data_IF_913646081221
#
_entry.id   IF_913646081221
#
_cell.length_a   1.000
_cell.length_b   1.000
_cell.length_c   1.000
_cell.angle_alpha   90.00
_cell.angle_beta   90.00
_cell.angle_gamma   90.00
#
_symmetry.space_group_name_H-M   'P 1'
#
loop_
_entity.id
_entity.type
_entity.pdbx_description
1 polymer ?
#
# COMPACT_ATOMS: atom_id res chain seq x y z
N UNK A 1 -32.97 15.28 7.05
CA UNK A 1 -32.63 14.71 5.79
C UNK A 1 -31.80 13.50 6.65
N UNK A 2 -31.69 12.16 6.33
CA UNK A 2 -31.01 11.57 7.20
C UNK A 2 -29.57 11.21 6.57
N UNK A 3 -29.13 11.09 7.50
CA UNK A 3 -26.95 10.87 7.28
C UNK A 3 -27.15 9.83 6.67
N UNK A 4 -26.51 10.27 5.50
CA UNK A 4 -25.96 9.16 4.30
C UNK A 4 -25.14 7.86 5.24
N UNK A 5 -25.76 6.84 4.67
CA UNK A 5 -24.96 5.47 5.50
C UNK A 5 -23.55 5.27 4.41
N UNK A 6 -22.30 5.55 5.17
CA UNK A 6 -21.11 5.70 5.38
C UNK A 6 -20.43 3.84 5.02
N UNK A 7 -21.34 3.21 5.61
CA UNK A 7 -20.68 2.03 5.06
C UNK A 7 -21.36 1.89 3.77
N UNK A 8 -21.67 2.41 3.40
CA UNK A 8 -22.78 1.83 1.68
C UNK A 8 -21.96 2.77 0.66
N UNK A 9 -21.54 3.92 0.88
CA UNK A 9 -21.03 4.91 0.11
C UNK A 9 -19.61 4.42 -0.65
N UNK A 10 -19.58 4.69 -1.94
CA UNK A 10 -18.18 4.12 -3.08
C UNK A 10 -18.02 5.52 -4.11
N UNK A 11 -17.07 5.36 -4.74
CA UNK A 11 -16.55 6.33 -6.14
C UNK A 11 -17.81 6.87 -6.52
N UNK A 12 -19.24 6.21 -6.56
CA UNK A 12 -20.07 6.57 -7.38
C UNK A 12 -21.24 7.08 -6.39
N UNK A 13 -21.29 7.38 -5.46
CA UNK A 13 -22.23 7.84 -4.67
C UNK A 13 -22.14 9.20 -4.56
N UNK A 14 -23.19 10.01 -4.03
CA UNK A 14 -23.40 11.45 -3.21
C UNK A 14 -23.12 11.27 -2.11
N UNK A 15 -22.13 11.95 -1.65
CA UNK A 15 -21.59 11.94 -0.19
C UNK A 15 -22.11 13.80 0.02
N UNK A 16 -22.99 14.19 -0.68
CA UNK A 16 -23.51 15.74 -0.19
C UNK A 16 -24.73 15.09 1.61
N UNK A 17 -24.11 16.18 2.16
CA UNK A 17 -25.05 16.18 3.71
C UNK A 17 -23.74 15.38 4.14
N UNK A 18 -22.79 14.68 3.70
CA UNK A 18 -21.90 14.06 4.72
C UNK A 18 -20.60 15.01 5.63
N UNK A 19 -20.31 15.37 6.28
CA UNK A 19 -19.46 16.13 7.28
C UNK A 19 -18.16 15.70 7.64
N UNK A 20 -16.87 15.29 6.64
CA UNK A 20 -15.97 14.55 6.93
C UNK A 20 -14.30 15.77 7.51
N UNK A 21 -14.14 15.48 8.45
CA UNK A 21 -13.07 15.83 8.81
C UNK A 21 -11.37 15.27 8.56
N UNK A 22 -10.56 15.57 7.64
CA UNK A 22 -9.25 14.73 7.22
C UNK A 22 -8.20 15.10 8.15
N UNK A 23 -7.56 14.41 8.92
CA UNK A 23 -6.26 15.07 9.94
C UNK A 23 -5.12 14.53 9.20
N UNK A 24 -4.25 15.41 8.85
CA UNK A 24 -3.21 15.56 7.73
C UNK A 24 -3.51 15.85 6.51
N UNK A 25 -2.31 16.90 6.47
CA UNK A 25 -2.42 18.05 5.30
C UNK A 25 -1.66 17.67 4.06
N UNK A 26 -0.68 16.22 4.49
CA UNK A 26 0.40 16.23 3.58
C UNK A 26 -0.20 15.72 1.93
N UNK A 27 0.82 14.60 1.25
CA UNK A 27 -0.21 14.34 -0.09
C UNK A 27 -1.50 13.80 0.06
N UNK A 28 -0.99 12.31 0.99
CA UNK A 28 -2.17 11.88 1.06
C UNK A 28 -3.26 12.47 2.01
N UNK A 29 -3.41 13.23 2.84
CA UNK A 29 -4.10 13.78 3.10
C UNK A 29 -4.65 14.72 2.45
N UNK A 30 -4.22 15.43 1.46
CA UNK A 30 -4.68 16.73 0.68
C UNK A 30 -5.77 15.82 -0.58
N UNK A 31 -5.04 14.56 -0.66
CA UNK A 31 -5.99 13.59 -1.81
C UNK A 31 -7.28 13.08 -1.21
N UNK A 32 -7.30 12.87 0.20
CA UNK A 32 -8.24 12.45 0.55
C UNK A 32 -9.33 13.76 0.54
N UNK A 33 -9.05 15.15 1.42
CA UNK A 33 -9.62 15.89 1.42
C UNK A 33 -10.47 16.37 -0.55
N UNK A 34 -9.68 16.59 -1.13
CA UNK A 34 -10.14 16.96 -2.59
C UNK A 34 -10.88 16.45 -3.26
N UNK A 35 -11.34 14.61 -2.98
CA UNK A 35 -11.72 13.66 -3.70
C UNK A 35 -13.28 13.34 -2.87
N UNK A 36 -12.87 14.01 -1.40
CA UNK A 36 -14.39 13.83 -0.60
C UNK A 36 -15.18 15.14 -0.88
N UNK A 37 -13.84 16.01 -1.12
CA UNK A 37 -15.18 17.11 -1.78
C UNK A 37 -15.80 17.09 -2.88
N UNK A 38 -15.02 16.37 -4.25
CA UNK A 38 -15.31 16.31 -5.40
C UNK A 38 -16.43 15.42 -5.28
N UNK A 39 -16.55 14.20 -4.38
CA UNK A 39 -17.96 13.49 -4.37
C UNK A 39 -19.21 14.03 -3.60
N UNK A 40 -18.43 15.41 -3.19
CA UNK A 40 -19.60 16.11 -2.51
C UNK A 40 -20.01 16.25 -1.11
N UNK A 41 -18.97 15.53 -0.06
CA UNK A 41 -18.73 15.94 1.16
C UNK A 41 -18.44 17.37 1.67
N UNK A 42 -18.94 17.97 2.24
CA UNK A 42 -18.77 19.20 3.48
C UNK A 42 -17.37 18.70 4.34
N UNK A 43 -16.08 19.44 3.81
CA UNK A 43 -14.76 18.53 4.20
C UNK A 43 -13.97 19.71 4.91
N UNK A 44 -13.44 19.81 6.07
CA UNK A 44 -12.91 20.21 6.88
C UNK A 44 -10.87 19.51 7.02
N UNK A 45 -10.59 19.77 6.67
CA UNK A 45 -9.11 19.58 6.70
C UNK A 45 -8.25 20.27 7.66
N UNK A 46 -7.62 19.47 8.51
CA UNK A 46 -7.09 20.29 9.44
C UNK A 46 -5.18 19.44 9.56
N UNK A 47 -4.25 20.21 10.68
CA UNK A 47 -2.45 20.00 10.55
C UNK A 47 -2.30 20.42 11.21
N UNK A 48 -1.42 20.54 12.32
CA UNK A 48 -0.90 20.93 12.90
C UNK A 48 0.71 21.25 12.44
N UNK A 49 1.28 21.34 11.60
CA UNK A 49 2.20 22.31 10.92
C UNK A 49 1.35 23.09 9.62
N UNK A 50 2.38 24.38 10.07
CA UNK A 50 1.28 25.63 9.36
C UNK A 50 1.77 25.68 8.16
N UNK A 51 2.60 24.99 6.91
CA UNK A 51 2.16 24.76 5.74
C UNK A 51 3.67 25.34 5.34
N UNK A 52 4.64 25.14 4.45
CA UNK A 52 5.30 25.54 3.54
C UNK A 52 4.68 26.19 2.19
N UNK A 53 5.22 26.78 1.04
CA UNK A 53 4.55 27.13 0.23
C UNK A 53 3.57 26.37 -0.82
N UNK A 54 4.33 25.21 -0.74
CA UNK A 54 3.25 23.94 -1.86
C UNK A 54 2.41 23.84 -0.86
N UNK A 55 2.48 23.36 0.43
CA UNK A 55 0.68 23.35 1.01
C UNK A 55 0.07 24.40 1.25
N UNK A 56 0.73 25.66 1.15
CA UNK A 56 -0.14 26.80 1.18
C UNK A 56 -0.86 27.01 -0.23
N UNK A 57 -0.16 26.44 -0.88
CA UNK A 57 -1.10 26.67 -2.19
C UNK A 57 -2.04 25.39 -2.46
N UNK A 58 -1.85 24.32 -1.85
CA UNK A 58 -2.73 23.05 -2.07
C UNK A 58 -3.96 23.60 -1.03
N UNK A 59 -3.53 24.48 0.08
CA UNK A 59 -5.21 24.50 1.02
C UNK A 59 -5.67 25.84 0.19
N UNK A 60 -5.46 26.82 -0.41
CA UNK A 60 -5.73 27.74 -1.07
C UNK A 60 -6.72 27.13 -1.96
N UNK A 61 -5.90 26.31 -3.23
CA UNK A 61 -7.11 25.64 -3.85
C UNK A 61 -7.56 24.92 -3.26
N UNK A 62 -7.82 24.09 -2.49
CA UNK A 62 -8.91 23.21 -1.81
C UNK A 62 -9.91 24.40 -1.35
N UNK A 63 -9.48 25.39 -0.81
CA UNK A 63 -10.78 26.46 -0.02
C UNK A 63 -11.41 27.01 -1.40
N UNK A 64 -10.56 27.10 -2.67
CA UNK A 64 -11.16 27.89 -3.66
C UNK A 64 -12.11 26.56 -4.23
N UNK A 65 -12.33 25.21 -3.92
CA UNK A 65 -12.93 24.47 -4.23
C UNK A 65 -14.47 24.20 -3.71
N UNK A 66 -14.47 25.16 -1.90
CA UNK A 66 -14.78 25.01 -0.99
C UNK A 66 -14.60 24.14 0.42
N UNK A 67 -13.76 23.73 0.21
CA UNK A 67 -13.10 23.11 1.45
C UNK A 67 -12.57 23.87 2.40
N UNK A 68 -12.91 23.97 3.95
CA UNK A 68 -12.39 24.33 4.77
C UNK A 68 -10.76 24.41 4.99
N UNK A 69 -9.61 24.48 5.38
CA UNK A 69 -8.74 24.35 5.80
C UNK A 69 -8.21 24.77 6.97
N UNK A 70 -7.77 24.41 7.90
CA UNK A 70 -6.72 24.83 9.20
C UNK A 70 -5.64 24.11 9.33
N UNK A 71 -4.21 25.18 8.88
CA UNK A 71 -3.15 24.64 8.90
C UNK A 71 -2.30 25.46 10.48
N UNK A 72 -1.50 24.49 11.15
CA UNK A 72 -0.71 25.08 12.11
C UNK A 72 -0.72 24.88 13.21
N UNK A 73 -0.55 25.07 14.66
CA UNK A 73 -0.54 24.87 16.13
C UNK A 73 -1.61 24.71 16.81
N UNK A 74 -2.33 23.98 16.83
CA UNK A 74 -3.77 23.72 18.05
C UNK A 74 -4.69 23.73 16.57
N UNK A 75 -4.88 23.69 15.76
CA UNK A 75 -5.50 23.53 14.38
C UNK A 75 -6.60 21.84 14.63
N UNK A 76 -5.95 20.64 14.94
CA UNK A 76 -5.87 19.95 15.38
C UNK A 76 -6.21 19.54 17.02
N UNK A 77 -6.87 20.30 18.12
CA UNK A 77 -6.95 20.34 19.25
C UNK A 77 -8.48 19.58 19.35
N UNK A 78 -9.19 20.24 18.70
CA UNK A 78 -10.59 19.80 19.18
C UNK A 78 -11.32 19.46 17.57
N UNK A 79 -12.01 18.26 17.69
CA UNK A 79 -12.66 17.71 16.41
C UNK A 79 -14.17 18.35 16.71
N UNK A 80 -14.76 19.09 15.56
CA UNK A 80 -15.66 19.77 15.50
C UNK A 80 -17.13 19.01 15.89
N UNK A 81 -17.97 19.30 16.44
CA UNK A 81 -19.47 19.14 17.18
C UNK A 81 -20.07 17.99 15.98
N UNK A 82 -20.21 18.64 15.20
CA UNK A 82 -21.43 18.62 13.59
C UNK A 82 -20.40 17.70 12.87
N UNK A 83 -19.05 16.49 13.27
CA UNK A 83 -18.81 15.37 12.26
C UNK A 83 -19.27 14.20 12.01
N UNK A 84 -19.39 13.53 10.68
CA UNK A 84 -20.03 12.52 10.72
C UNK A 84 -18.95 11.34 10.44
N UNK A 85 -17.72 12.04 9.80
CA UNK A 85 -16.35 10.85 9.64
C UNK A 85 -15.48 11.41 10.03
N UNK A 86 -13.98 11.17 10.43
CA UNK A 86 -12.83 11.22 10.86
C UNK A 86 -12.35 10.72 9.57
N UNK A 87 -11.45 11.46 9.09
CA UNK A 87 -10.15 10.21 8.00
C UNK A 87 -8.75 10.99 8.64
N UNK A 88 -7.74 9.82 9.05
CA UNK A 88 -6.81 10.36 9.58
C UNK A 88 -5.71 9.88 8.39
N UNK A 89 -4.45 10.88 8.06
CA UNK A 89 -3.49 10.63 7.15
C UNK A 89 -2.65 9.50 8.18
N UNK A 90 -1.78 8.61 7.58
CA UNK A 90 -1.20 7.92 8.65
C UNK A 90 -1.50 6.58 9.74
N UNK A 91 -1.90 7.16 10.91
CA UNK A 91 -2.23 6.02 11.84
C UNK A 91 -3.66 6.48 12.56
N UNK A 92 -4.82 5.98 12.08
CA UNK A 92 -6.00 6.10 12.56
C UNK A 92 -6.83 5.85 14.02
N UNK A 93 -5.29 4.72 14.40
CA UNK A 93 -5.39 3.95 15.61
C UNK A 93 -4.86 5.13 16.92
N UNK A 94 -3.61 5.46 16.81
CA UNK A 94 -3.26 6.79 17.12
C UNK A 94 -4.31 7.24 18.41
N UNK A 95 -4.28 7.55 19.77
CA UNK A 95 -4.74 8.82 20.45
C UNK A 95 -4.25 10.22 20.28
N UNK A 96 -4.53 10.92 19.56
CA UNK A 96 -4.95 11.79 19.09
C UNK A 96 -5.90 12.82 19.78
N UNK A 97 -5.43 14.13 19.96
CA UNK A 97 -7.12 14.49 20.32
C UNK A 97 -8.13 14.41 19.27
N UNK A 98 -8.20 14.48 17.79
CA UNK A 98 -9.10 14.20 17.20
C UNK A 98 -9.77 12.92 17.04
N UNK A 99 -8.24 11.71 17.30
CA UNK A 99 -9.09 10.52 17.36
C UNK A 99 -9.60 9.79 18.50
N UNK A 100 -9.44 10.28 19.45
CA UNK A 100 -9.64 10.64 21.31
C UNK A 100 -11.67 10.90 21.00
N UNK A 101 -11.52 12.40 20.84
CA UNK A 101 -12.62 12.67 20.88
C UNK A 101 -14.13 11.63 19.79
N UNK A 102 -13.43 11.51 18.88
CA UNK A 102 -14.19 11.09 17.74
C UNK A 102 -14.63 9.41 17.70
N UNK A 103 -13.78 9.06 18.52
CA UNK A 103 -14.43 7.55 19.36
C UNK A 103 -15.12 7.62 20.36
N UNK A 104 -15.24 8.57 21.40
CA UNK A 104 -15.88 9.14 22.66
C UNK A 104 -17.13 9.41 22.07
N UNK A 105 -17.51 10.06 21.00
CA UNK A 105 -18.81 10.19 20.38
C UNK A 105 -19.17 9.07 19.42
N UNK A 106 -18.53 7.73 19.12
CA UNK A 106 -18.71 7.39 18.24
C UNK A 106 -18.84 7.44 16.65
N UNK A 107 -18.14 8.52 16.51
CA UNK A 107 -18.14 8.97 15.25
C UNK A 107 -16.84 7.78 14.22
N UNK A 108 -16.84 7.27 13.07
CA UNK A 108 -15.76 6.78 12.75
C UNK A 108 -14.69 7.40 12.13
N UNK A 109 -13.85 6.40 12.78
CA UNK A 109 -11.95 7.38 12.12
C UNK A 109 -11.58 5.59 11.40
N UNK A 110 -11.31 6.21 9.83
CA UNK A 110 -11.02 5.94 8.82
C UNK A 110 -9.53 6.23 8.86
N UNK A 111 -8.28 5.77 8.24
CA UNK A 111 -7.52 6.00 7.46
C UNK A 111 -7.33 6.18 6.32
N UNK A 112 -6.61 6.64 5.53
CA UNK A 112 -6.56 7.14 3.84
C UNK A 112 -6.63 6.37 3.42
N UNK A 113 -6.04 4.85 3.31
CA UNK A 113 -5.55 3.57 2.64
C UNK A 113 -7.37 3.16 3.14
N UNK A 114 -8.09 2.91 3.94
CA UNK A 114 -8.92 2.59 4.36
C UNK A 114 -10.16 3.03 3.47
N UNK A 115 -10.19 4.41 3.77
CA UNK A 115 -11.19 5.28 2.54
C UNK A 115 -10.88 5.05 1.05
N UNK A 116 -9.63 4.86 0.84
CA UNK A 116 -9.08 4.40 -0.95
C UNK A 116 -9.67 3.24 -0.94
N UNK A 117 -9.52 2.05 -0.11
CA UNK A 117 -10.71 0.60 -0.45
C UNK A 117 -12.22 1.00 -0.32
N UNK A 118 -12.45 2.40 0.72
CA UNK A 118 -13.79 2.28 -0.02
C UNK A 118 -14.27 2.37 -1.28
N UNK A 119 -13.71 3.38 -1.69
CA UNK A 119 -13.63 4.24 -2.74
C UNK A 119 -13.66 3.18 -4.22
N UNK A 120 -12.88 2.20 -4.10
CA UNK A 120 -12.97 1.40 -5.12
C UNK A 120 -14.21 1.40 -6.07
N UNK A 121 -13.94 1.21 -7.00
CA UNK A 121 -15.37 1.24 -7.67
C UNK A 121 -15.88 -0.51 -7.56
N UNK A 122 -17.47 -0.58 -7.62
CA UNK A 122 -18.06 -1.64 -6.69
C UNK A 122 -17.90 -2.80 -8.07
N UNK A 123 -17.58 -2.41 -9.51
CA UNK A 123 -17.62 -3.08 -10.37
C UNK A 123 -16.07 -3.38 -10.58
N UNK A 124 -14.85 -2.76 -10.10
CA UNK A 124 -13.84 -2.69 -10.45
C UNK A 124 -12.96 -4.17 -9.24
N UNK A 125 -12.41 -4.71 -10.37
CA UNK A 125 -11.43 -5.61 -10.04
C UNK A 125 -10.22 -5.99 -9.66
N UNK A 126 -9.71 -4.59 -10.36
CA UNK A 126 -8.32 -4.43 -9.84
C UNK A 126 -7.35 -4.50 -8.99
N UNK A 127 -6.30 -5.88 -9.12
CA UNK A 127 -6.06 -6.53 -7.83
C UNK A 127 -4.80 -5.20 -7.33
N UNK A 128 -4.54 -5.24 -6.07
CA UNK A 128 -3.85 -4.52 -5.41
C UNK A 128 -2.51 -5.93 -4.99
N UNK A 129 -1.81 -5.31 -5.34
CA UNK A 129 -0.34 -5.88 -5.32
C UNK A 129 0.65 -5.22 -3.83
N UNK A 130 0.07 -6.08 -2.35
CA UNK A 130 0.64 -5.12 -1.37
C UNK A 130 2.21 -4.84 -0.82
N UNK A 131 2.80 -3.89 -0.62
CA UNK A 131 4.15 -4.10 -0.23
C UNK A 131 4.23 -3.28 1.20
N UNK A 132 4.88 -4.24 2.27
CA UNK A 132 5.08 -3.27 3.53
C UNK A 132 6.79 -4.28 3.80
N UNK A 133 7.31 -3.71 4.76
CA UNK A 133 8.33 -3.94 5.64
C UNK A 133 8.98 -2.82 6.51
N UNK A 134 9.85 -3.21 7.35
CA UNK A 134 10.38 -2.33 7.83
C UNK A 134 11.57 -1.67 6.80
N UNK A 135 11.80 -2.17 6.16
CA UNK A 135 12.79 -1.62 4.98
C UNK A 135 12.21 -2.07 3.74
N UNK A 136 13.02 -1.02 2.50
CA UNK A 136 12.67 -1.74 1.10
C UNK A 136 11.04 -1.17 0.26
N UNK A 137 10.30 -1.27 1.11
CA UNK A 137 9.18 -0.79 0.31
C UNK A 137 8.91 -0.10 -0.64
N UNK A 138 9.59 1.27 -0.41
CA UNK A 138 9.23 2.24 -1.88
C UNK A 138 9.85 1.79 -2.67
N UNK A 139 11.55 0.70 -2.67
CA UNK A 139 12.17 0.52 -3.61
C UNK A 139 11.11 -0.46 -4.77
N UNK A 140 10.64 -1.90 -3.62
CA UNK A 140 10.26 -2.29 -4.02
C UNK A 140 8.67 -2.56 -5.02
N UNK A 141 7.85 -1.40 -4.52
CA UNK A 141 6.78 -0.78 -5.18
C UNK A 141 7.26 -0.58 -6.81
N UNK A 142 8.55 1.08 -6.67
CA UNK A 142 8.81 1.02 -8.01
C UNK A 142 9.14 -0.44 -9.11
N UNK A 143 9.76 -1.13 -8.33
CA UNK A 143 10.39 -2.19 -9.13
C UNK A 143 9.51 -2.97 -9.86
N UNK A 144 8.16 -3.15 -8.53
CA UNK A 144 6.92 -3.95 -9.17
C UNK A 144 6.32 -3.32 -10.30
N UNK A 145 5.99 -2.02 -9.97
CA UNK A 145 4.87 -1.26 -10.91
C UNK A 145 6.26 -1.03 -12.63
N UNK A 146 7.13 -1.14 -12.36
CA UNK A 146 8.54 -1.16 -13.83
C UNK A 146 7.84 -2.75 -14.13
N UNK A 147 8.05 -3.75 -13.74
CA UNK A 147 7.97 -5.43 -14.50
C UNK A 147 5.98 -5.36 -15.23
N UNK A 148 5.09 -4.71 -14.09
CA UNK A 148 3.92 -4.93 -14.85
C UNK A 148 3.64 -3.90 -15.79
N UNK A 149 4.46 -2.44 -15.84
CA UNK A 149 4.45 -2.17 -16.92
C UNK A 149 5.21 -2.43 -18.15
N UNK A 150 6.04 -3.28 -18.05
CA UNK A 150 6.82 -4.09 -19.01
C UNK A 150 5.93 -5.02 -20.07
N UNK A 151 5.06 -5.89 -18.39
CA UNK A 151 4.14 -6.80 -19.22
C UNK A 151 2.92 -5.99 -20.06
N UNK A 152 2.95 -4.91 -20.18
CA UNK A 152 2.05 -4.44 -21.01
C UNK A 152 0.78 -4.14 -20.25
N UNK A 153 0.44 -3.93 -18.79
CA UNK A 153 -0.47 -3.69 -18.03
C UNK A 153 -0.47 -2.08 -17.49
N UNK A 154 -1.18 -1.81 -17.59
CA UNK A 154 -1.82 -0.80 -17.11
C UNK A 154 -1.34 -0.40 -15.48
N UNK A 155 -0.40 -0.03 -15.02
CA UNK A 155 -0.09 0.20 -13.66
C UNK A 155 0.43 1.12 -12.78
N UNK A 156 0.21 1.33 -11.96
CA UNK A 156 1.06 2.66 -11.00
C UNK A 156 1.72 1.96 -9.65
N UNK A 157 2.33 2.53 -9.32
CA UNK A 157 3.23 2.68 -7.95
C UNK A 157 2.64 3.50 -7.19
N UNK A 158 2.00 3.49 -6.04
CA UNK A 158 0.85 3.95 -5.12
C UNK A 158 1.66 3.99 -3.84
N UNK A 159 0.64 4.51 -2.97
CA UNK A 159 1.37 5.31 -1.49
C UNK A 159 2.34 4.86 -1.32
N UNK A 160 3.19 4.28 0.07
CA UNK A 160 4.82 4.79 0.33
C UNK A 160 5.58 4.65 -1.30
N UNK A 161 6.01 6.05 -1.32
CA UNK A 161 7.09 6.07 -2.42
C UNK A 161 6.38 6.40 -4.06
N UNK A 162 4.68 6.55 -4.29
CA UNK A 162 3.83 6.34 -5.05
C UNK A 162 2.70 7.65 -4.87
N UNK A 163 1.84 7.83 -5.85
CA UNK A 163 1.01 8.73 -5.68
C UNK A 163 -0.12 8.29 -4.68
N UNK A 164 -0.52 9.06 -4.28
CA UNK A 164 -1.64 8.86 -2.69
C UNK A 164 -2.64 7.53 -3.38
N UNK A 165 -2.84 6.78 -2.71
CA UNK A 165 -4.15 5.76 -3.01
C UNK A 165 -4.97 6.29 -3.72
N UNK A 166 -5.66 7.26 -2.71
CA UNK A 166 -6.36 7.61 -3.26
C UNK A 166 -6.93 8.39 -4.59
N UNK A 167 -6.14 8.94 -4.84
CA UNK A 167 -5.93 9.90 -6.89
C UNK A 167 -6.30 8.58 -7.24
N UNK A 168 -5.40 7.15 -7.31
CA UNK A 168 -5.23 6.42 -8.04
C UNK A 168 -7.04 5.55 -8.25
N UNK A 169 -7.52 5.54 -6.78
CA UNK A 169 -8.44 4.69 -6.53
C UNK A 169 -9.52 5.32 -7.68
N UNK A 170 -9.57 6.82 -7.54
CA UNK A 170 -10.57 7.91 -8.01
C UNK A 170 -10.39 8.51 -9.71
N UNK A 171 -9.05 8.03 -9.80
CA UNK A 171 -8.68 8.25 -11.84
C UNK A 171 -9.58 7.42 -12.47
N UNK A 172 -10.32 8.50 -13.51
CA UNK A 172 -11.59 8.39 -14.16
C UNK A 172 -11.23 6.84 -15.09
N UNK A 173 -9.63 6.65 -15.08
CA UNK A 173 -9.31 5.53 -16.29
C UNK A 173 -8.96 4.22 -15.26
N UNK A 174 -9.31 3.30 -15.75
CA UNK A 174 -9.17 2.29 -14.29
C UNK A 174 -7.81 1.72 -14.72
N UNK A 175 -6.83 1.48 -13.67
CA UNK A 175 -6.07 0.57 -13.91
C UNK A 175 -6.56 -0.97 -13.94
N UNK A 176 -5.21 -1.45 -14.76
CA UNK A 176 -4.97 -3.52 -14.57
C UNK A 176 -4.49 -3.87 -13.38
N UNK A 177 -3.78 -3.41 -12.84
CA UNK A 177 -3.26 -3.86 -12.02
C UNK A 177 -3.02 -2.55 -10.49
N UNK A 178 -2.67 -2.33 -9.37
CA UNK A 178 -1.64 -1.41 -8.02
C UNK A 178 -0.57 -2.10 -7.71
N UNK A 179 0.31 -1.41 -7.86
CA UNK A 179 1.56 -1.60 -6.52
C UNK A 179 1.37 -0.76 -5.77
N UNK A 180 0.92 -1.30 -4.53
CA UNK A 180 0.38 -0.46 -3.04
C UNK A 180 1.63 -0.99 -2.10
N UNK A 181 2.20 0.17 -2.20
CA UNK A 181 3.54 0.24 -0.31
C UNK A 181 2.64 0.69 0.40
N UNK A 182 2.86 0.09 1.34
CA UNK A 182 1.80 0.28 2.90
C UNK A 182 2.74 0.33 3.90
N UNK A 183 2.77 1.64 5.00
CA UNK A 183 2.86 1.72 6.13
C UNK A 183 2.64 0.56 7.19
N UNK A 184 3.00 0.20 8.52
CA UNK A 184 2.60 -0.45 9.41
C UNK A 184 1.50 0.08 9.99
N UNK A 185 1.81 1.91 10.18
CA UNK A 185 0.97 3.04 10.81
C UNK A 185 -0.80 3.27 9.88
N UNK A 186 -0.45 2.82 8.75
CA UNK A 186 -1.56 2.74 7.47
C UNK A 186 -2.28 1.13 7.72
N UNK A 187 -1.73 0.58 7.67
CA UNK A 187 -1.91 -1.12 8.06
C UNK A 187 -2.82 -1.35 9.51
N UNK A 188 -2.67 -0.80 10.21
CA UNK A 188 -3.33 -0.63 11.70
C UNK A 188 -4.81 -0.39 11.50
N UNK A 189 -5.32 0.59 10.49
CA UNK A 189 -6.30 1.25 10.14
C UNK A 189 -7.30 0.55 8.97
N UNK A 190 -6.55 -0.37 8.07
CA UNK A 190 -6.54 -0.85 7.25
C UNK A 190 -7.62 -2.12 6.93
N UNK A 191 -8.49 -2.01 7.57
CA UNK A 191 -9.02 -3.65 7.84
C UNK A 191 -9.93 -3.97 7.32
N UNK A 192 -10.62 -3.48 6.03
CA UNK A 192 -11.06 -4.08 5.04
C UNK A 192 -10.60 -4.12 4.08
N UNK A 193 -9.08 -4.23 3.93
CA UNK A 193 -8.46 -4.27 2.89
C UNK A 193 -8.38 -5.73 2.45
N UNK A 194 -8.35 -6.15 1.46
CA UNK A 194 -7.80 -7.50 0.58
C UNK A 194 -7.19 -7.72 -0.22
N UNK A 195 -5.91 -7.62 -0.10
CA UNK A 195 -5.26 -7.68 -1.38
C UNK A 195 -5.18 -9.05 -2.58
N UNK A 196 -4.53 -8.61 -3.71
CA UNK A 196 -5.12 -10.31 -4.46
C UNK A 196 -3.56 -11.04 -3.70
N UNK A 197 -2.32 -10.13 -4.34
CA UNK A 197 -0.70 -10.96 -3.50
C UNK A 197 -0.76 -9.76 -2.51
N UNK A 198 0.13 -9.94 -1.65
CA UNK A 198 1.04 -9.17 -0.76
C UNK A 198 2.67 -9.71 0.34
N UNK A 199 3.63 -8.82 0.21
CA UNK A 199 4.53 -8.85 0.40
C UNK A 199 5.16 -8.13 1.73
N UNK A 200 5.39 -9.17 2.77
CA UNK A 200 6.15 -8.41 4.03
C UNK A 200 7.35 -8.81 3.68
N UNK A 201 8.78 -7.78 3.20
CA UNK A 201 10.23 -7.90 3.10
C UNK A 201 10.85 -7.70 4.18
N UNK A 202 10.72 -7.36 5.64
CA UNK A 202 11.48 -7.79 6.65
C UNK A 202 10.23 -7.04 8.11
N UNK A 203 10.39 -7.86 8.69
CA UNK A 203 10.25 -7.28 10.22
C UNK A 203 11.09 -6.37 10.78
N UNK A 204 10.41 -5.31 11.81
CA UNK A 204 11.26 -4.73 12.74
C UNK A 204 11.87 -5.57 13.87
N UNK A 205 13.12 -4.72 14.15
CA UNK A 205 13.61 -5.24 15.35
C UNK A 205 12.85 -5.09 16.47
N UNK A 206 13.04 -6.98 16.85
CA UNK A 206 11.93 -7.10 18.48
C UNK A 206 12.39 -6.22 19.74
N UNK A 207 13.83 -5.37 19.63
CA UNK A 207 14.51 -3.85 20.58
C UNK A 207 14.05 -3.37 20.19
N UNK A 208 13.12 -2.39 19.02
CA UNK A 208 12.92 -1.82 18.49
C UNK A 208 11.44 -0.83 19.44
N UNK A 209 11.18 0.50 19.65
CA UNK A 209 10.29 1.06 19.93
C UNK A 209 9.09 0.56 19.39
N UNK A 210 7.53 0.51 19.41
CA UNK A 210 6.73 -0.26 18.83
C UNK A 210 6.50 -1.16 18.03
N UNK A 211 7.81 -1.74 17.89
CA UNK A 211 7.77 -3.29 16.82
C UNK A 211 7.21 -4.09 17.34
N UNK A 212 6.42 -4.61 18.47
CA UNK A 212 5.46 -5.64 18.13
C UNK A 212 4.22 -4.98 17.66
N UNK A 213 3.95 -3.86 17.81
CA UNK A 213 2.64 -3.24 17.47
C UNK A 213 2.97 -2.97 15.75
N UNK A 214 3.92 -2.50 15.06
CA UNK A 214 4.53 -2.58 13.21
C UNK A 214 3.93 -4.10 12.74
N UNK A 215 5.08 -5.16 13.77
CA UNK A 215 4.79 -6.32 13.17
C UNK A 215 3.85 -7.21 12.90
N UNK A 216 2.59 -6.88 13.99
CA UNK A 216 1.20 -7.31 13.88
C UNK A 216 0.54 -6.41 12.62
N UNK A 217 0.48 -4.84 12.43
CA UNK A 217 0.19 -4.50 11.83
C UNK A 217 0.36 -4.89 10.02
N UNK A 218 2.22 -4.94 10.18
CA UNK A 218 2.36 -6.00 8.81
C UNK A 218 1.28 -6.97 8.58
N UNK A 219 1.55 -7.75 9.51
CA UNK A 219 0.90 -9.35 9.26
C UNK A 219 -0.81 -8.92 8.61
N UNK A 220 -1.23 -7.98 8.97
CA UNK A 220 -2.93 -7.90 8.35
C UNK A 220 -2.32 -7.37 7.16
N UNK A 221 -1.19 -7.50 6.29
CA UNK A 221 -1.19 -7.24 4.81
C UNK A 221 -1.75 -8.25 4.41
N UNK A 222 -1.79 -9.77 4.79
CA UNK A 222 -1.73 -10.70 4.63
C UNK A 222 -3.57 -11.29 4.87
N UNK A 223 -4.20 -10.73 5.37
CA UNK A 223 -5.74 -11.28 5.41
C UNK A 223 -6.35 -11.15 4.58
N UNK A 224 -7.48 -12.01 3.87
CA UNK A 224 -7.56 -12.25 3.27
C UNK A 224 -7.19 -12.56 1.75
N UNK A 225 -6.23 -12.74 1.63
CA UNK A 225 -5.09 -12.47 0.44
C UNK A 225 -5.41 -13.47 -0.78
N UNK A 226 -5.56 -13.69 -2.06
CA UNK A 226 -6.13 -14.26 -2.79
C UNK A 226 -5.45 -15.18 -3.37
N UNK A 227 -4.11 -14.90 -3.74
CA UNK A 227 -3.15 -15.34 -4.92
C UNK A 227 -1.99 -16.16 -4.18
N UNK A 228 -1.12 -14.64 -3.43
CA UNK A 228 -0.18 -14.92 -2.87
C UNK A 228 0.73 -14.14 -1.84
N UNK A 229 1.01 -14.96 -0.95
CA UNK A 229 1.67 -14.44 0.61
C UNK A 229 3.09 -14.77 0.35
N UNK A 230 3.90 -13.42 -0.10
CA UNK A 230 5.44 -13.28 -0.31
C UNK A 230 6.46 -13.08 0.87
N UNK A 231 7.10 -13.74 1.27
CA UNK A 231 7.73 -13.89 2.76
C UNK A 231 9.14 -13.71 2.31
N UNK A 232 10.00 -13.08 3.21
CA UNK A 232 11.51 -13.62 3.41
C UNK A 232 12.39 -14.42 3.93
N UNK A 233 12.99 -15.73 3.19
CA UNK A 233 13.37 -16.76 3.75
C UNK A 233 14.49 -16.08 4.42
N UNK A 234 15.08 -15.10 4.58
CA UNK A 234 16.67 -14.45 5.17
C UNK A 234 15.42 -14.16 6.66
N UNK A 235 14.33 -13.40 6.95
CA UNK A 235 13.78 -13.20 8.01
C UNK A 235 12.82 -13.99 8.54
N UNK A 236 12.68 -14.64 9.36
CA UNK A 236 12.04 -16.08 9.74
C UNK A 236 10.39 -15.23 10.57
N UNK A 237 10.70 -13.49 10.92
CA UNK A 237 9.65 -13.17 11.47
C UNK A 237 8.61 -12.95 10.26
N UNK A 238 9.11 -13.07 9.17
CA UNK A 238 8.01 -12.67 7.75
C UNK A 238 7.35 -14.13 7.59
N UNK A 239 7.84 -15.18 7.43
CA UNK A 239 7.15 -16.42 7.32
C UNK A 239 6.43 -16.78 8.87
N UNK A 240 6.77 -16.11 9.84
CA UNK A 240 5.77 -16.38 11.08
C UNK A 240 4.52 -15.86 10.85
N UNK A 241 4.19 -14.40 9.92
CA UNK A 241 3.52 -13.42 9.28
C UNK A 241 2.26 -14.68 8.53
N UNK A 242 3.08 -14.78 7.88
CA UNK A 242 2.34 -15.73 6.68
C UNK A 242 1.65 -16.79 6.95
N UNK A 243 2.08 -17.84 8.11
CA UNK A 243 1.84 -19.11 8.71
C UNK A 243 0.09 -18.27 10.31
N UNK A 244 0.66 -17.31 10.55
CA UNK A 244 -0.97 -16.57 11.29
C UNK A 244 -1.97 -15.86 10.50
N UNK A 245 -1.49 -16.34 9.19
CA UNK A 245 -2.39 -14.88 8.46
C UNK A 245 -3.43 -16.23 7.71
N UNK A 246 -5.17 -15.40 7.83
CA UNK A 246 -6.06 -15.79 7.50
C UNK A 246 -6.19 -15.16 6.52
N UNK A 247 -5.98 -16.50 5.75
CA UNK A 247 -5.90 -15.83 3.76
C UNK A 247 -7.39 -16.79 3.04
N UNK A 248 -7.60 -16.42 1.57
CA UNK A 248 -8.44 -17.33 0.77
C UNK A 248 -8.14 -19.12 0.42
N UNK A 249 -8.74 -19.31 0.37
CA UNK A 249 -8.04 -21.06 -0.06
C UNK A 249 -8.27 -20.94 -1.51
N UNK A 250 -6.70 -21.40 -1.67
CA UNK A 250 -5.58 -21.46 -2.88
C UNK A 250 -4.66 -20.31 -2.86
N UNK A 251 -4.87 -19.47 -1.99
CA UNK A 251 -3.31 -18.59 -1.50
C UNK A 251 -2.38 -19.10 -1.15
N UNK A 252 -1.49 -18.95 -1.63
CA UNK A 252 0.40 -19.45 -1.85
C UNK A 252 1.16 -18.89 -0.93
N UNK A 253 1.82 -19.91 -0.38
CA UNK A 253 3.07 -19.16 0.34
C UNK A 253 4.19 -19.25 -0.27
N UNK A 254 5.16 -18.15 -0.49
CA UNK A 254 5.61 -17.81 -1.97
C UNK A 254 7.29 -17.20 -1.08
N UNK A 255 7.97 -18.47 -0.91
CA UNK A 255 9.41 -17.62 -0.50
C UNK A 255 10.46 -17.02 -1.01
N UNK A 256 10.77 -16.14 -0.83
CA UNK A 256 12.31 -15.28 -1.22
C UNK A 256 13.20 -15.57 -0.85
N UNK A 257 14.51 -15.81 -1.48
CA UNK A 257 15.60 -16.38 -0.97
C UNK A 257 16.90 -15.65 -1.77
N UNK A 258 18.02 -15.46 -1.17
CA UNK A 258 19.57 -14.82 -1.55
C UNK A 258 20.47 -16.28 -2.16
N UNK A 259 19.60 -17.25 -1.59
CA UNK A 259 20.01 -18.88 -2.01
C UNK A 259 19.26 -19.99 -3.28
N UNK A 260 19.79 -20.77 -3.35
CA UNK A 260 18.99 -21.39 -4.55
C UNK A 260 17.43 -21.82 -3.68
N UNK A 261 16.07 -21.72 -4.89
CA UNK A 261 15.10 -21.53 -4.33
C UNK A 261 14.68 -23.10 -4.42
N UNK A 262 13.69 -23.71 -3.45
CA UNK A 262 12.82 -24.80 -2.95
C UNK A 262 11.66 -24.56 -3.65
N UNK A 263 10.90 -25.53 -3.97
CA UNK A 263 9.61 -25.55 -4.49
C UNK A 263 8.44 -24.18 -3.88
N UNK A 264 8.50 -23.56 -4.52
CA UNK A 264 7.27 -22.20 -3.88
C UNK A 264 8.17 -21.29 -3.38
N UNK A 265 9.43 -21.25 -4.29
CA UNK A 265 10.42 -19.87 -4.13
C UNK A 265 10.88 -19.27 -5.14
N UNK A 266 11.31 -17.77 -5.12
CA UNK A 266 12.35 -17.62 -6.01
C UNK A 266 13.62 -17.10 -5.35
N UNK A 267 14.32 -17.14 -5.99
CA UNK A 267 16.22 -17.15 -5.33
C UNK A 267 16.85 -16.70 -6.77
N UNK A 268 18.48 -17.29 -6.27
CA UNK A 268 19.51 -17.14 -6.48
C UNK A 268 20.36 -18.59 -7.16
N UNK A 269 20.27 -18.87 -8.60
CA UNK A 269 21.08 -20.10 -8.74
C UNK A 269 22.24 -19.32 -9.79
N UNK A 270 23.61 -19.55 -8.86
CA UNK A 270 24.94 -18.91 -10.03
C UNK A 270 24.35 -16.96 -10.33
N UNK A 271 24.51 -16.75 -11.51
CA UNK A 271 24.36 -15.49 -11.47
C UNK A 271 22.46 -15.26 -12.38
N UNK A 272 22.08 -16.65 -11.70
CA UNK A 272 20.30 -16.17 -12.43
C UNK A 272 19.69 -15.66 -11.58
N UNK A 273 18.37 -14.91 -11.65
CA UNK A 273 17.16 -14.88 -10.93
C UNK A 273 16.39 -15.84 -11.52
N UNK A 274 15.84 -17.11 -10.59
CA UNK A 274 15.45 -18.23 -10.84
C UNK A 274 13.58 -17.98 -10.05
N UNK A 275 12.82 -18.34 -11.31
CA UNK A 275 11.33 -18.74 -10.42
C UNK A 275 11.15 -20.17 -10.02
N UNK A 276 11.02 -21.01 -9.36
CA UNK A 276 10.47 -22.22 -8.68
C UNK A 276 9.17 -22.39 -8.27
N UNK A 277 8.39 -20.88 -8.33
CA UNK A 277 7.21 -20.53 -7.76
C UNK A 277 5.64 -20.86 -8.79
N UNK A 278 6.01 -20.27 -9.52
CA UNK A 278 4.93 -20.37 -10.77
C UNK A 278 4.80 -20.67 -11.75
N UNK A 279 5.42 -21.49 -11.92
CA UNK A 279 6.23 -22.56 -13.63
C UNK A 279 5.29 -24.32 -13.00
N UNK A 280 4.69 -24.76 -13.98
CA UNK A 280 3.95 -26.20 -13.56
C UNK A 280 4.81 -27.12 -13.46
N UNK A 281 6.13 -27.12 -14.11
CA UNK A 281 7.13 -27.86 -13.40
C UNK A 281 8.09 -27.68 -12.09
N UNK A 282 7.32 -27.01 -11.25
CA UNK A 282 8.19 -26.56 -10.23
C UNK A 282 8.87 -27.46 -9.23
N UNK A 283 7.80 -28.75 -9.51
CA UNK A 283 9.05 -29.89 -8.48
C UNK A 283 10.03 -29.86 -9.11
N UNK A 284 10.56 -30.04 -10.29
CA UNK A 284 11.44 -30.88 -11.06
C UNK A 284 12.34 -29.83 -11.04
N UNK A 285 12.09 -28.13 -11.62
CA UNK A 285 12.75 -27.03 -12.39
C UNK A 285 12.86 -25.72 -11.78
N UNK A 286 13.17 -25.04 -11.75
CA UNK A 286 13.30 -23.69 -11.92
C UNK A 286 13.38 -22.59 -12.97
N UNK A 287 12.53 -22.18 -13.62
CA UNK A 287 12.48 -21.10 -14.54
C UNK A 287 13.49 -19.89 -14.64
N UNK A 288 14.72 -19.93 -15.44
CA UNK A 288 15.20 -18.46 -15.88
C UNK A 288 14.07 -16.94 -15.81
N UNK A 289 14.24 -16.09 -14.97
CA UNK A 289 13.45 -14.93 -15.17
C UNK A 289 14.45 -13.78 -15.74
N UNK A 290 15.50 -13.42 -15.29
CA UNK A 290 16.68 -12.27 -15.49
C UNK A 290 18.29 -12.61 -15.29
N UNK A 291 18.92 -12.29 -14.93
CA UNK A 291 20.23 -12.54 -15.06
C UNK A 291 20.96 -11.57 -13.94
N UNK A 292 21.72 -11.54 -12.62
CA UNK A 292 22.30 -10.76 -12.04
C UNK A 292 22.56 -9.40 -12.88
N UNK A 293 22.97 -9.41 -13.99
CA UNK A 293 23.71 -7.77 -14.73
C UNK A 293 22.52 -7.36 -15.37
N UNK A 294 20.65 -7.63 -15.19
CA UNK A 294 20.04 -6.95 -15.35
C UNK A 294 19.12 -6.10 -14.31
N UNK A 295 19.84 -6.21 -13.15
CA UNK A 295 19.24 -5.44 -12.31
C UNK A 295 19.82 -4.50 -12.15
N UNK A 296 19.01 -3.76 -11.57
CA UNK A 296 19.69 -2.01 -11.08
C UNK A 296 20.03 -2.08 -9.80
N UNK A 297 21.60 -2.88 -9.87
CA UNK A 297 22.60 -2.92 -9.04
C UNK A 297 23.73 -2.59 -9.37
N UNK A 298 24.74 -2.11 -9.00
CA UNK A 298 26.36 -2.40 -9.46
C UNK A 298 26.61 -3.47 -8.39
N UNK A 299 26.74 -3.87 -7.29
CA UNK A 299 27.40 -4.90 -6.80
C UNK A 299 26.31 -5.73 -5.81
N UNK A 300 25.81 -6.94 -6.38
CA UNK A 300 24.89 -7.47 -5.75
C UNK A 300 25.33 -8.62 -4.22
N UNK A 301 26.57 -8.41 -4.03
CA UNK A 301 26.90 -8.82 -2.96
C UNK A 301 27.22 -7.63 -1.92
N UNK A 302 27.39 -6.37 -2.13
CA UNK A 302 27.31 -5.04 -2.09
C UNK A 302 25.69 -4.98 -1.21
N UNK A 303 24.81 -5.32 -1.76
CA UNK A 303 23.33 -4.53 -1.80
C UNK A 303 22.72 -6.17 -1.79
N UNK A 304 22.35 -7.08 -0.58
CA UNK A 304 22.07 -7.87 -0.81
C UNK A 304 19.99 -7.66 -0.40
N UNK A 305 20.04 -6.25 0.51
CA UNK A 305 18.68 -6.13 0.16
C UNK A 305 18.30 -5.55 -1.00
N UNK A 306 18.78 -5.09 -2.00
CA UNK A 306 18.00 -4.61 -3.19
C UNK A 306 17.76 -5.93 -4.07
N UNK A 307 18.49 -7.00 -3.88
CA UNK A 307 17.82 -8.19 -4.68
C UNK A 307 16.95 -8.94 -4.35
N UNK A 308 16.75 -9.05 -2.55
CA UNK A 308 15.38 -9.50 -2.05
C UNK A 308 14.47 -8.64 -2.60
N UNK A 309 14.16 -7.34 -2.79
CA UNK A 309 13.59 -6.58 -2.99
C UNK A 309 12.94 -6.59 -4.38
N UNK A 310 13.96 -7.17 -5.43
CA UNK A 310 13.78 -7.76 -6.50
C UNK A 310 13.04 -8.90 -6.60
N UNK A 311 13.63 -9.68 -5.88
CA UNK A 311 12.75 -10.90 -5.78
C UNK A 311 11.44 -10.64 -5.37
N UNK A 312 10.88 -10.10 -4.55
CA UNK A 312 9.54 -9.71 -4.17
C UNK A 312 8.90 -8.95 -4.65
N UNK A 313 9.60 -8.35 -6.09
CA UNK A 313 8.83 -7.72 -6.74
C UNK A 313 8.32 -8.45 -7.72
N UNK A 314 9.27 -9.38 -8.14
CA UNK A 314 8.98 -10.58 -9.08
C UNK A 314 8.15 -11.09 -9.32
N UNK A 315 7.95 -11.92 -7.54
CA UNK A 315 7.20 -12.64 -6.98
C UNK A 315 5.69 -12.80 -7.08
N UNK A 316 5.59 -11.26 -6.82
CA UNK A 316 4.33 -10.22 -7.06
C UNK A 316 3.75 -10.16 -8.25
N UNK A 317 5.03 -9.74 -9.32
CA UNK A 317 4.29 -9.81 -10.92
C UNK A 317 4.22 -11.54 -11.14
N UNK A 318 4.72 -11.87 -11.17
CA UNK A 318 4.40 -13.41 -11.16
C UNK A 318 3.02 -13.87 -10.96
N UNK A 319 2.91 -13.43 -9.44
CA UNK A 319 1.62 -13.54 -9.03
C UNK A 319 0.27 -13.36 -10.13
N UNK A 320 0.08 -12.13 -10.62
CA UNK A 320 -0.73 -11.87 -11.82
C UNK A 320 -0.01 -12.36 -12.91
N UNK A 321 0.32 -13.51 -13.21
CA UNK A 321 1.04 -14.04 -14.30
C UNK A 321 2.04 -12.78 -15.39
N UNK A 322 2.03 -12.01 -15.21
CA UNK A 322 3.46 -10.99 -15.61
C UNK A 322 4.22 -11.85 -16.55
N UNK A 323 4.79 -11.81 -17.79
CA UNK A 323 5.55 -12.88 -18.28
C UNK A 323 6.81 -12.60 -18.05
N UNK A 324 7.68 -13.85 -18.26
CA UNK A 324 9.44 -13.89 -17.50
C UNK A 324 9.99 -12.98 -18.19
N UNK A 325 9.80 -12.61 -19.32
CA UNK A 325 10.26 -11.47 -20.14
C UNK A 325 10.15 -10.13 -19.63
N UNK A 326 8.69 -9.87 -19.20
CA UNK A 326 8.45 -8.35 -18.79
C UNK A 326 9.27 -8.51 -17.32
N UNK A 327 9.65 -9.27 -16.57
CA UNK A 327 10.21 -8.99 -15.31
C UNK A 327 11.79 -8.65 -15.60
N UNK A 328 12.06 -9.28 -16.75
CA UNK A 328 13.97 -8.92 -17.16
C UNK A 328 13.64 -7.45 -17.74
N UNK A 329 13.20 -7.32 -18.68
CA UNK A 329 12.56 -6.09 -19.24
C UNK A 329 12.34 -5.11 -18.12
N UNK A 330 11.61 -4.97 -17.30
CA UNK A 330 11.23 -3.85 -16.24
C UNK A 330 12.21 -3.68 -15.53
N UNK A 331 12.91 -4.92 -15.10
CA UNK A 331 14.55 -4.39 -14.25
C UNK A 331 15.26 -3.79 -15.06
N UNK A 332 15.42 -3.52 -16.04
CA UNK A 332 16.73 -2.93 -17.10
C UNK A 332 16.09 -1.81 -17.32
N UNK A 333 14.53 -1.80 -17.18
CA UNK A 333 13.97 0.06 -17.41
C UNK A 333 13.92 0.75 -15.94
N UNK A 334 13.87 -0.22 -14.99
CA UNK A 334 14.17 0.46 -13.71
C UNK A 334 15.07 1.58 -13.37
N UNK A 335 14.88 2.71 -12.63
CA UNK A 335 15.70 3.67 -12.38
C UNK A 335 17.16 2.79 -11.44
N UNK A 336 18.29 3.31 -11.84
CA UNK A 336 19.03 3.05 -10.78
C UNK A 336 19.32 3.96 -9.58
N UNK A 337 19.02 3.46 -8.19
CA UNK A 337 18.87 4.14 -7.30
C UNK A 337 20.78 4.25 -7.03
#
# INVERSE_FOLDING_TARGET
MDTPDLETLGQRDSWAGVRAVVAGFGPGGFAAADNLLHLGADVLALDEEPGDTERTERAELLEVLGARVRLGAGSTATLPEDVDVLVVQGDPTAPTPLVTAARERGVPVWGEVDLAWRLRAPDSQTPWLCVTGATGTAQTVRLLDAMLRAAGLRSLAVGQGGLPVVEAVMDPETYDVLAVGLTPAQLRGAGGLQADSAAVLAVPDADSPGARADRLAMGRVYDQVRVACVYAVADPGTEELVLEADVREGARAIGVTLGMPGVGMLGLVEDLVADRAFIEERATSAAELCTLADLPVDDVAAEPETVRNVLAAAALARAVGAPRAAVRDGLRAAPRD
#
